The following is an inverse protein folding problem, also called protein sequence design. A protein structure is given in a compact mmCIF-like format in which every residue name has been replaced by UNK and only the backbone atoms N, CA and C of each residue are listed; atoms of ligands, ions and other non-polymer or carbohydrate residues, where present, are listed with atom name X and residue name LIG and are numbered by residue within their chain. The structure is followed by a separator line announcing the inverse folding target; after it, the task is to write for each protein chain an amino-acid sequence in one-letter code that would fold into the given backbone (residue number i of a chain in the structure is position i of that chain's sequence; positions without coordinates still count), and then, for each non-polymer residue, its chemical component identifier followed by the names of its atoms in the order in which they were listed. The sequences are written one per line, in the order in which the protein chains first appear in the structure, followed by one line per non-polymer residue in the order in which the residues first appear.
data_IF_649321412262
#
_entry.id   IF_649321412262
#
_cell.length_a   1.000
_cell.length_b   1.000
_cell.length_c   1.000
_cell.angle_alpha   90.00
_cell.angle_beta   90.00
_cell.angle_gamma   90.00
#
_symmetry.space_group_name_H-M   'P 1'
#
loop_
_entity.id
_entity.type
_entity.pdbx_description
1 polymer ?
#
# COMPACT_ATOMS: atom_id res chain seq x y z
N UNK A 1 20.37 17.33 -0.79
CA UNK A 1 19.44 16.81 0.51
C UNK A 1 17.88 15.90 -0.73
N UNK A 2 18.20 15.33 -0.32
CA UNK A 2 17.02 14.01 -0.84
C UNK A 2 15.89 14.67 -0.70
N UNK A 3 15.16 15.02 -1.16
CA UNK A 3 13.33 15.32 -0.27
C UNK A 3 12.90 13.49 -0.97
N UNK A 4 12.32 13.12 0.62
CA UNK A 4 11.78 12.24 0.57
C UNK A 4 10.30 12.04 0.69
N UNK A 5 9.39 11.78 -0.71
CA UNK A 5 8.44 11.84 -1.01
C UNK A 5 7.28 10.99 0.38
N UNK A 6 6.72 11.21 0.87
CA UNK A 6 5.91 10.29 1.98
C UNK A 6 4.66 10.01 1.11
N UNK A 7 4.86 8.91 0.18
CA UNK A 7 3.68 8.20 -0.44
C UNK A 7 2.91 7.17 0.51
N UNK A 8 2.31 7.22 0.88
CA UNK A 8 1.36 6.17 1.55
C UNK A 8 1.58 5.08 0.56
N UNK A 9 2.29 5.36 -0.23
CA UNK A 9 2.42 4.14 -1.39
C UNK A 9 3.35 3.75 -1.19
N UNK A 10 3.89 2.51 -1.70
CA UNK A 10 5.56 1.94 -1.81
C UNK A 10 5.95 2.09 -3.20
N UNK A 11 6.82 2.80 -3.53
CA UNK A 11 7.46 2.63 -4.57
C UNK A 11 8.32 1.89 -4.77
N UNK A 12 8.20 0.94 -5.49
CA UNK A 12 9.31 0.00 -5.84
C UNK A 12 10.16 0.09 -7.26
N UNK A 13 11.36 1.21 -6.42
CA UNK A 13 12.19 1.02 -7.36
C UNK A 13 13.06 -0.26 -8.03
N UNK A 14 12.35 -0.49 -9.27
CA UNK A 14 13.31 -1.85 -10.43
C UNK A 14 14.45 -0.71 -10.66
N UNK A 15 15.49 -1.16 -9.70
CA UNK A 15 16.67 -1.24 -10.53
C UNK A 15 17.38 -2.12 -11.28
N UNK A 16 17.33 -1.33 -12.49
CA UNK A 16 18.13 -2.01 -13.96
C UNK A 16 19.41 -2.63 -13.12
N UNK A 17 19.18 -3.82 -13.74
CA UNK A 17 20.29 -4.88 -13.43
C UNK A 17 21.72 -4.01 -13.86
N UNK A 18 22.87 -3.95 -13.19
CA UNK A 18 23.81 -3.59 -13.52
C UNK A 18 24.83 -4.59 -12.66
N UNK A 19 25.36 -5.92 -13.61
CA UNK A 19 26.27 -6.54 -13.40
C UNK A 19 27.77 -6.00 -12.84
N UNK A 20 27.99 -6.28 -11.07
CA UNK A 20 29.49 -6.00 -10.39
C UNK A 20 30.26 -7.06 -10.47
N UNK A 21 31.16 -6.70 -11.43
CA UNK A 21 32.15 -8.15 -11.13
C UNK A 21 32.57 -8.66 -9.93
N UNK A 22 33.18 -9.65 -9.45
CA UNK A 22 33.66 -9.96 -8.59
C UNK A 22 35.20 -8.81 -7.93
N UNK A 23 35.42 -8.43 -7.12
CA UNK A 23 36.13 -7.96 -6.55
C UNK A 23 37.26 -8.94 -5.70
N UNK A 24 38.22 -9.46 -5.87
CA UNK A 24 39.22 -10.30 -5.24
C UNK A 24 39.76 -9.51 -3.68
N UNK A 25 39.66 -10.34 -2.99
CA UNK A 25 40.06 -9.86 -1.87
C UNK A 25 41.06 -11.04 -1.31
N UNK A 26 42.50 -10.95 -1.41
CA UNK A 26 43.41 -12.27 -0.48
C UNK A 26 43.73 -12.01 0.43
N UNK A 27 44.52 -13.06 0.91
CA UNK A 27 45.12 -13.11 2.02
C UNK A 27 44.15 -14.13 3.06
N UNK A 28 44.63 -15.79 3.54
CA UNK A 28 44.85 -15.99 5.02
C UNK A 28 44.40 -17.22 4.86
N UNK A 29 45.69 -18.31 4.67
CA UNK A 29 45.79 -19.34 5.49
C UNK A 29 44.74 -20.13 6.20
N UNK A 30 44.92 -21.17 6.25
CA UNK A 30 45.24 -22.78 6.74
C UNK A 30 44.43 -23.94 6.31
N UNK A 31 45.27 -25.00 5.91
CA UNK A 31 45.26 -26.45 5.58
C UNK A 31 44.19 -27.30 6.37
N UNK A 32 44.02 -28.39 6.36
CA UNK A 32 44.48 -29.73 6.43
C UNK A 32 43.13 -30.58 6.05
N UNK A 33 43.69 -31.86 5.26
CA UNK A 33 43.43 -32.74 5.08
C UNK A 33 41.69 -33.14 4.63
N UNK A 34 40.97 -34.17 3.18
CA UNK A 34 42.04 -34.84 2.49
C UNK A 34 40.92 -36.20 2.40
N UNK A 35 41.31 -36.63 1.11
CA UNK A 35 40.65 -38.02 1.14
C UNK A 35 39.46 -38.08 -0.35
N UNK A 36 39.85 -38.65 -1.20
CA UNK A 36 39.43 -38.67 -2.45
C UNK A 36 38.18 -39.82 -2.72
N UNK A 37 38.02 -39.88 -3.95
CA UNK A 37 37.63 -40.74 -4.37
C UNK A 37 35.88 -40.37 -5.24
N UNK A 38 35.69 -40.59 -6.93
CA UNK A 38 35.59 -41.13 -7.41
C UNK A 38 34.80 -41.42 -8.35
N UNK A 39 34.82 -41.38 -9.67
CA UNK A 39 34.52 -41.71 -10.83
C UNK A 39 32.90 -41.72 -11.56
N UNK A 40 32.54 -41.49 -12.60
CA UNK A 40 31.72 -41.46 -13.60
C UNK A 40 30.59 -41.06 -13.42
N UNK A 41 29.29 -40.74 -14.53
CA UNK A 41 29.38 -40.23 -15.87
C UNK A 41 28.38 -41.11 -16.29
N UNK A 42 28.14 -40.67 -17.61
CA UNK A 42 26.85 -40.80 -19.05
C UNK A 42 25.72 -39.66 -18.29
N UNK A 43 25.62 -38.88 -19.29
CA UNK A 43 25.52 -39.22 -20.45
C UNK A 43 23.74 -39.26 -20.92
N UNK A 44 23.24 -37.91 -21.23
CA UNK A 44 22.39 -37.63 -22.98
C UNK A 44 21.48 -36.80 -22.77
N UNK A 45 21.94 -35.69 -23.56
CA UNK A 45 21.18 -34.60 -24.79
C UNK A 45 19.93 -34.84 -24.42
N UNK A 46 18.83 -33.72 -24.90
CA UNK A 46 17.61 -33.13 -25.07
C UNK A 46 17.61 -31.58 -25.46
N UNK A 47 18.44 -31.27 -26.15
CA UNK A 47 17.71 -30.01 -27.07
C UNK A 47 16.67 -30.53 -27.79
N UNK A 48 15.57 -29.41 -26.63
CA UNK A 48 14.35 -28.75 -27.40
C UNK A 48 14.69 -27.45 -27.65
N UNK A 49 15.07 -26.62 -28.78
CA UNK A 49 15.22 -25.45 -29.48
C UNK A 49 13.65 -25.27 -29.21
N UNK A 50 12.97 -24.04 -29.14
CA UNK A 50 11.67 -23.37 -28.77
C UNK A 50 11.77 -22.19 -29.86
N UNK A 51 11.91 -22.08 -30.88
CA UNK A 51 12.25 -20.55 -31.76
C UNK A 51 11.24 -19.46 -31.72
N UNK A 52 11.53 -18.56 -31.16
CA UNK A 52 10.35 -17.27 -31.28
C UNK A 52 10.31 -16.82 -32.71
N UNK A 53 9.05 -16.87 -32.92
CA UNK A 53 9.30 -16.28 -34.13
C UNK A 53 8.33 -14.67 -34.08
N UNK A 54 8.78 -13.55 -34.40
CA UNK A 54 8.18 -12.31 -34.07
C UNK A 54 6.55 -11.87 -34.68
N UNK A 55 5.75 -12.05 -34.12
CA UNK A 55 4.06 -11.38 -34.33
C UNK A 55 4.55 -10.10 -34.77
N UNK A 56 4.04 -9.94 -36.04
CA UNK A 56 3.81 -8.32 -36.67
C UNK A 56 2.49 -8.11 -35.52
N UNK A 57 2.43 -6.85 -35.28
CA UNK A 57 1.66 -5.96 -33.92
C UNK A 57 0.68 -4.93 -35.73
N UNK A 58 -0.16 -6.31 -35.74
CA UNK A 58 -1.31 -5.16 -36.51
C UNK A 58 -2.17 -4.66 -35.34
N UNK A 59 -2.41 -3.39 -35.40
CA UNK A 59 -2.92 -2.54 -34.37
C UNK A 59 -4.48 -2.53 -34.58
N UNK A 60 -5.50 -3.65 -33.92
CA UNK A 60 -6.38 -3.15 -33.62
C UNK A 60 -7.03 -3.31 -32.02
N UNK A 61 -7.40 -2.09 -31.45
CA UNK A 61 -7.79 -2.39 -30.33
C UNK A 61 -8.94 -2.77 -30.16
N UNK A 62 -8.51 -4.30 -29.30
CA UNK A 62 -9.44 -5.17 -29.00
C UNK A 62 -10.30 -4.60 -27.88
N UNK A 63 -11.33 -3.87 -27.63
CA UNK A 63 -12.72 -3.97 -26.59
C UNK A 63 -12.44 -5.15 -26.02
N UNK A 64 -11.88 -5.73 -24.67
CA UNK A 64 -12.13 -6.88 -24.04
C UNK A 64 -13.24 -7.19 -23.66
N UNK A 65 -14.16 -7.55 -24.23
CA UNK A 65 -15.26 -8.25 -23.67
C UNK A 65 -15.32 -8.68 -22.32
N UNK A 66 -16.42 -8.57 -21.52
CA UNK A 66 -16.71 -8.73 -20.30
C UNK A 66 -17.50 -10.68 -20.47
N UNK A 67 -16.57 -11.48 -19.94
CA UNK A 67 -17.13 -13.13 -19.90
C UNK A 67 -17.76 -13.49 -18.75
N UNK A 68 -17.86 -13.00 -18.03
CA UNK A 68 -18.86 -13.46 -16.61
C UNK A 68 -20.32 -13.44 -16.85
N UNK A 69 -20.71 -14.95 -16.08
CA UNK A 69 -22.03 -14.83 -16.40
C UNK A 69 -23.01 -13.13 -15.52
N UNK A 70 -24.18 -12.85 -16.62
CA UNK A 70 -24.57 -12.07 -15.85
C UNK A 70 -24.30 -10.36 -16.17
N UNK A 71 -23.01 -9.89 -17.16
CA UNK A 71 -23.08 -8.62 -17.63
C UNK A 71 -23.55 -8.93 -19.04
N UNK A 72 -23.99 -7.18 -18.85
CA UNK A 72 -24.39 -7.21 -20.17
C UNK A 72 -23.74 -7.17 -21.46
N UNK A 73 -23.61 -7.71 -22.94
CA UNK A 73 -23.56 -7.48 -24.02
C UNK A 73 -22.66 -6.13 -24.32
N UNK A 74 -21.69 -6.05 -24.37
CA UNK A 74 -21.38 -4.80 -25.03
C UNK A 74 -21.43 -3.72 -24.24
N UNK A 75 -21.11 -3.75 -22.94
CA UNK A 75 -20.70 -2.22 -22.15
C UNK A 75 -19.56 -2.46 -22.08
N UNK A 76 -18.81 -1.17 -21.74
CA UNK A 76 -17.39 -0.83 -22.05
C UNK A 76 -16.80 -0.91 -20.94
N UNK A 77 -15.34 -1.70 -20.47
CA UNK A 77 -14.83 -2.16 -18.92
C UNK A 77 -14.74 -1.13 -17.97
N UNK A 78 -14.55 -0.12 -18.72
CA UNK A 78 -14.05 1.41 -17.92
C UNK A 78 -15.08 1.35 -16.68
N UNK A 79 -16.56 1.00 -16.68
CA UNK A 79 -18.02 1.39 -16.18
C UNK A 79 -17.41 -0.28 -15.11
N UNK A 80 -16.83 -1.22 -15.21
CA UNK A 80 -17.01 -2.76 -14.55
C UNK A 80 -15.84 -2.45 -13.50
N UNK A 81 -14.80 -1.58 -13.90
CA UNK A 81 -13.50 -2.22 -12.79
C UNK A 81 -13.89 -1.30 -11.53
N UNK A 82 -15.14 -1.34 -10.97
CA UNK A 82 -15.93 -0.86 -9.79
C UNK A 82 -16.74 -2.23 -9.31
N UNK A 83 -16.65 -3.52 -9.57
CA UNK A 83 -17.77 -4.13 -9.33
C UNK A 83 -17.12 -5.55 -9.33
N UNK A 84 -15.54 -5.57 -9.82
CA UNK A 84 -15.18 -7.12 -9.35
C UNK A 84 -14.03 -6.63 -8.06
N UNK A 85 -14.83 -7.21 -6.99
CA UNK A 85 -14.30 -7.39 -5.15
C UNK A 85 -12.94 -8.13 -5.33
N UNK A 86 -11.79 -7.75 -5.43
CA UNK A 86 -10.46 -8.17 -5.12
C UNK A 86 -10.47 -8.39 -4.29
N UNK A 87 -10.93 -9.69 -3.41
CA UNK A 87 -11.25 -10.17 -2.46
C UNK A 87 -12.17 -9.48 -1.19
N UNK A 88 -13.12 -8.88 -1.68
CA UNK A 88 -14.01 -8.49 -0.32
C UNK A 88 -14.01 -7.25 -0.11
N UNK A 89 -13.40 -6.01 -0.39
CA UNK A 89 -13.16 -4.89 -0.22
C UNK A 89 -12.37 -4.28 -1.30
N UNK A 90 -13.18 -3.23 -1.39
CA UNK A 90 -12.76 -2.71 -2.55
C UNK A 90 -12.03 -1.27 -1.80
N UNK A 91 -11.05 0.13 -2.33
CA UNK A 91 -10.78 1.17 -1.70
C UNK A 91 -11.87 2.29 -1.70
N UNK A 92 -12.53 3.05 -1.02
CA UNK A 92 -13.66 3.97 -0.74
C UNK A 92 -12.76 5.15 -0.92
N UNK A 93 -12.83 5.86 -1.85
CA UNK A 93 -12.79 7.10 -2.48
C UNK A 93 -13.56 8.58 -1.94
N UNK A 94 -12.92 9.48 -2.25
CA UNK A 94 -13.68 10.39 -2.00
C UNK A 94 -14.35 11.08 -2.87
N UNK A 95 -15.45 11.70 -2.60
CA UNK A 95 -16.28 12.09 -0.99
C UNK A 95 -17.06 10.99 -0.57
N UNK A 96 -17.05 9.87 -0.63
CA UNK A 96 -17.97 8.66 0.21
C UNK A 96 -17.82 9.29 1.61
N UNK A 97 -19.11 9.67 2.42
CA UNK A 97 -19.27 9.81 3.61
C UNK A 97 -18.72 9.00 4.75
N UNK A 98 -18.31 7.58 4.30
CA UNK A 98 -17.99 6.78 5.40
C UNK A 98 -16.73 7.40 5.91
N UNK A 99 -15.37 8.11 4.90
CA UNK A 99 -14.42 8.93 5.02
C UNK A 99 -14.16 10.40 6.23
N UNK A 100 -15.50 10.37 6.55
CA UNK A 100 -15.86 11.71 7.46
C UNK A 100 -16.23 11.40 8.18
N UNK A 101 -16.76 10.21 8.95
CA UNK A 101 -16.96 9.95 10.07
C UNK A 101 -16.24 9.36 10.88
N UNK A 102 -16.15 9.84 12.39
CA UNK A 102 -15.43 9.42 13.45
C UNK A 102 -15.78 7.49 13.31
N UNK A 103 -14.26 6.73 13.28
CA UNK A 103 -14.74 5.66 13.81
C UNK A 103 -15.31 4.85 14.72
N UNK A 104 -15.59 3.87 14.98
CA UNK A 104 -16.05 3.36 16.09
C UNK A 104 -15.00 2.43 16.82
N UNK A 105 -14.74 2.38 17.98
CA UNK A 105 -13.79 1.27 18.61
C UNK A 105 -14.62 0.12 18.45
N UNK A 106 -13.38 -1.14 18.16
CA UNK A 106 -13.63 -2.28 18.62
C UNK A 106 -14.06 -2.94 19.74
N UNK A 107 -14.88 -3.35 20.14
CA UNK A 107 -15.37 -3.97 21.44
C UNK A 107 -15.06 -5.45 21.60
N UNK A 108 -14.41 -6.28 20.63
CA UNK A 108 -13.98 -7.70 20.51
C UNK A 108 -13.16 -8.26 19.53
N UNK A 109 -12.37 -8.47 19.83
CA UNK A 109 -10.92 -8.67 18.41
C UNK A 109 -11.67 -10.32 18.08
N UNK A 110 -12.96 -10.10 17.45
CA UNK A 110 -13.69 -11.57 16.75
C UNK A 110 -12.26 -12.05 15.54
N UNK A 111 -13.14 -13.52 14.94
CA UNK A 111 -12.99 -13.60 13.65
C UNK A 111 -13.49 -12.63 12.78
N UNK A 112 -14.22 -12.21 12.53
CA UNK A 112 -14.71 -11.10 11.47
C UNK A 112 -13.76 -9.80 11.61
N UNK A 113 -12.70 -9.63 12.79
CA UNK A 113 -12.28 -8.57 12.97
C UNK A 113 -11.44 -9.02 12.43
N UNK A 114 -10.60 -10.57 12.43
CA UNK A 114 -9.49 -11.19 12.26
C UNK A 114 -9.31 -10.66 10.91
N UNK A 115 -10.54 -11.45 10.10
CA UNK A 115 -10.54 -11.31 8.59
C UNK A 115 -10.93 -10.04 7.72
N UNK A 116 -11.31 -8.97 8.49
CA UNK A 116 -11.21 -7.80 8.11
C UNK A 116 -9.67 -7.46 8.16
N UNK A 117 -9.30 -7.88 9.10
CA UNK A 117 -7.41 -7.19 8.95
C UNK A 117 -6.80 -7.95 8.08
N UNK A 118 -7.24 -8.69 7.67
CA UNK A 118 -6.28 -10.04 6.82
C UNK A 118 -6.79 -9.17 5.30
N UNK A 119 -8.18 -8.89 5.04
CA UNK A 119 -8.36 -8.20 3.71
C UNK A 119 -7.84 -7.09 3.65
N UNK A 120 -7.75 -6.52 4.77
CA UNK A 120 -6.82 -4.70 4.81
C UNK A 120 -5.52 -4.65 4.08
N UNK A 121 -4.79 -6.01 4.93
CA UNK A 121 -3.53 -6.27 4.23
C UNK A 121 -3.68 -6.49 3.26
N UNK A 122 -4.07 -7.37 2.31
CA UNK A 122 -4.18 -7.57 1.05
C UNK A 122 -4.56 -6.54 0.46
N UNK A 123 -5.59 -5.60 0.50
CA UNK A 123 -5.89 -4.45 0.05
C UNK A 123 -4.66 -3.39 0.15
N UNK A 124 -4.33 -3.35 0.75
CA UNK A 124 -2.92 -2.83 0.87
C UNK A 124 -2.03 -2.44 -0.31
N UNK A 125 -1.42 -3.80 0.03
CA UNK A 125 -0.38 -4.65 -0.40
C UNK A 125 -0.96 -4.42 -2.36
N UNK A 126 -1.83 -4.78 -2.58
CA UNK A 126 -2.07 -4.39 -4.34
C UNK A 126 -2.59 -3.25 -4.48
N UNK A 127 -2.82 -2.06 -3.48
CA UNK A 127 -2.59 -1.13 -4.03
C UNK A 127 -1.40 -0.61 -3.31
N UNK A 128 0.22 -0.93 -3.67
CA UNK A 128 1.26 -0.14 -2.93
C UNK A 128 1.19 0.55 -1.57
N UNK A 129 0.54 0.47 -0.54
CA UNK A 129 -0.25 1.42 -0.04
C UNK A 129 0.94 1.22 1.26
N UNK A 130 1.87 1.76 2.09
CA UNK A 130 2.12 2.14 3.27
C UNK A 130 1.39 2.09 4.75
N UNK A 131 0.00 2.14 4.68
CA UNK A 131 -1.14 2.07 5.70
C UNK A 131 -2.47 1.92 4.76
N UNK A 132 -3.19 1.66 5.89
CA UNK A 132 -4.50 1.80 5.22
C UNK A 132 -5.67 1.47 6.38
N UNK A 133 -6.42 2.67 6.68
CA UNK A 133 -7.60 2.32 7.96
C UNK A 133 -8.82 1.74 7.58
N UNK A 134 -9.47 1.50 7.94
CA UNK A 134 -11.16 0.49 8.11
C UNK A 134 -11.62 1.58 7.23
N UNK A 135 -11.91 2.51 7.53
CA UNK A 135 -13.01 4.03 6.69
C UNK A 135 -13.00 3.37 5.11
N UNK A 136 -11.54 3.58 4.68
CA UNK A 136 -10.77 3.16 3.69
C UNK A 136 -11.28 1.82 2.85
N UNK A 137 -11.69 1.15 3.45
CA UNK A 137 -12.64 -0.07 3.03
C UNK A 137 -14.06 0.11 3.36
N UNK A 138 -14.99 1.06 3.59
CA UNK A 138 -16.02 1.03 4.06
C UNK A 138 -16.12 0.63 5.55
N UNK A 139 -15.18 0.18 6.21
CA UNK A 139 -15.96 0.13 7.76
C UNK A 139 -15.46 1.15 8.48
N UNK A 140 -16.65 1.38 9.41
CA UNK A 140 -16.43 2.18 10.03
C UNK A 140 -15.63 2.28 11.43
N UNK A 141 -14.75 1.31 11.51
CA UNK A 141 -13.90 1.08 12.60
C UNK A 141 -12.61 1.26 12.99
N UNK A 142 -12.23 1.59 14.35
CA UNK A 142 -11.02 1.73 15.01
C UNK A 142 -10.04 1.29 14.46
N UNK A 143 -9.88 0.87 13.44
CA UNK A 143 -8.80 -0.28 13.26
C UNK A 143 -7.96 0.70 11.95
N UNK A 144 -6.92 0.29 11.73
CA UNK A 144 -5.57 0.18 10.65
C UNK A 144 -4.51 -0.19 10.51
N UNK A 145 -3.57 -1.05 9.69
CA UNK A 145 -3.01 -1.81 8.73
C UNK A 145 -1.96 -0.98 8.24
N UNK A 146 -0.27 -1.45 8.85
CA UNK A 146 0.94 -0.84 8.71
C UNK A 146 1.89 -1.94 7.65
N UNK A 147 2.37 -1.54 6.50
CA UNK A 147 3.42 -2.19 5.95
C UNK A 147 4.79 -2.79 6.45
N UNK A 148 5.53 -3.35 6.62
CA UNK A 148 7.14 -3.78 7.15
C UNK A 148 7.49 -1.99 5.98
N UNK A 149 8.46 -2.17 7.47
CA UNK A 149 9.13 -0.46 6.94
C UNK A 149 10.33 -0.33 7.84
N UNK A 150 11.57 -0.24 7.52
CA UNK A 150 12.70 -0.76 8.40
C UNK A 150 12.50 -1.83 9.59
N UNK A 151 12.33 -1.10 10.74
CA UNK A 151 12.71 -2.01 12.24
C UNK A 151 11.27 -2.00 12.61
N UNK A 152 10.38 -1.56 11.38
CA UNK A 152 8.76 -1.41 12.16
C UNK A 152 8.27 -2.83 11.10
N UNK A 153 7.96 -4.29 12.08
CA UNK A 153 7.13 -5.15 11.23
C UNK A 153 5.63 -4.58 10.93
N UNK A 154 5.37 -5.61 9.71
CA UNK A 154 3.85 -5.13 9.43
C UNK A 154 2.77 -5.54 10.38
N UNK A 155 1.87 -4.43 10.07
CA UNK A 155 0.95 -4.87 11.95
C UNK A 155 -0.42 -3.61 11.81
N UNK A 156 -1.45 -4.31 12.71
CA UNK A 156 -2.01 -4.19 12.79
C UNK A 156 -2.93 -3.33 14.19
N UNK A 157 -3.45 -2.24 13.75
CA UNK A 157 -3.22 -0.99 15.41
C UNK A 157 -4.95 -1.15 15.44
N UNK A 158 -5.14 -1.80 16.33
CA UNK A 158 -6.72 -2.18 16.88
C UNK A 158 -7.12 -0.42 17.80
N UNK A 159 -7.76 0.17 18.08
CA UNK A 159 -8.40 1.14 18.95
C UNK A 159 -6.98 1.97 18.86
N UNK A 160 -6.12 2.59 17.95
CA UNK A 160 -5.32 3.45 18.35
C UNK A 160 -5.24 4.66 19.10
N UNK A 161 -4.32 4.80 19.85
CA UNK A 161 -4.34 6.32 20.52
C UNK A 161 -2.95 7.14 20.40
N UNK A 162 -3.27 8.39 20.06
CA UNK A 162 -1.88 9.20 20.31
C UNK A 162 -1.65 9.59 21.35
N UNK A 163 -0.37 9.18 22.29
CA UNK A 163 -0.16 9.49 23.52
C UNK A 163 0.97 10.71 22.95
N UNK A 164 2.29 10.90 22.27
CA UNK A 164 2.43 11.97 22.05
C UNK A 164 2.60 12.45 20.56
N UNK A 165 2.09 13.88 20.01
CA UNK A 165 2.53 14.42 18.53
C UNK A 165 3.15 15.55 18.62
N UNK A 166 4.87 15.72 19.04
CA UNK A 166 5.73 16.66 19.20
C UNK A 166 6.63 17.08 18.15
N UNK A 167 7.35 17.67 18.48
CA UNK A 167 8.89 18.39 18.59
C UNK A 167 8.48 18.87 16.93
N UNK A 168 9.61 19.33 16.23
CA UNK A 168 9.55 20.36 15.44
C UNK A 168 8.54 19.77 13.83
N UNK A 169 7.76 20.72 13.57
CA UNK A 169 6.76 20.47 12.01
C UNK A 169 7.58 20.89 11.47
N UNK A 170 7.25 19.13 10.53
CA UNK A 170 8.01 19.13 9.27
C UNK A 170 6.60 19.56 7.76
N UNK A 171 6.87 19.71 7.21
CA UNK A 171 5.84 19.42 5.78
C UNK A 171 6.70 18.50 4.84
N UNK A 172 5.73 17.93 4.72
CA UNK A 172 6.08 16.62 3.38
C UNK A 172 4.99 16.70 2.62
N UNK A 173 5.14 16.21 1.55
CA UNK A 173 3.63 15.60 0.96
C UNK A 173 3.16 13.99 1.04
N UNK A 174 2.34 13.93 1.26
CA UNK A 174 1.27 12.97 1.69
C UNK A 174 0.43 12.60 0.69
N UNK A 175 0.01 11.85 0.06
CA UNK A 175 -0.74 10.59 -0.87
C UNK A 175 -1.68 10.40 -0.33
N UNK A 176 -2.88 9.63 -0.74
CA UNK A 176 -3.70 9.08 0.16
C UNK A 176 -4.73 8.01 -1.04
N UNK A 177 -4.85 7.06 -1.27
CA UNK A 177 -5.13 5.71 -1.47
C UNK A 177 -7.04 6.34 -2.20
N UNK A 178 -7.81 6.67 -0.95
CA UNK A 178 -8.94 7.29 -1.00
C UNK A 178 -8.73 8.52 -2.30
N UNK A 179 -7.90 9.15 -2.45
CA UNK A 179 -7.67 10.38 -3.05
C UNK A 179 -6.65 10.25 -3.87
N UNK A 180 -7.32 9.51 -5.17
CA UNK A 180 -6.34 8.48 -5.97
C UNK A 180 -5.63 10.20 -6.98
N UNK A 181 -4.26 10.09 -7.27
CA UNK A 181 -3.69 11.43 -7.96
C UNK A 181 -3.47 13.07 -6.97
N UNK A 182 -4.19 12.62 -5.61
CA UNK A 182 -3.88 14.08 -5.42
C UNK A 182 -2.45 13.82 -3.89
N UNK A 183 -1.92 14.47 -4.52
CA UNK A 183 -1.11 15.16 -3.02
C UNK A 183 -0.80 16.13 -2.76
N UNK A 184 -0.40 16.38 -1.57
CA UNK A 184 -0.71 17.47 -0.35
C UNK A 184 0.43 17.56 0.99
N UNK A 185 1.16 18.91 0.51
CA UNK A 185 1.82 19.07 1.38
C UNK A 185 1.60 19.50 3.21
N UNK A 186 1.49 18.11 4.03
CA UNK A 186 1.14 18.56 5.39
C UNK A 186 1.96 18.54 6.36
N UNK A 187 1.03 19.79 6.88
CA UNK A 187 2.76 20.14 8.54
C UNK A 187 1.94 19.27 9.27
N UNK A 188 3.11 18.19 10.02
CA UNK A 188 3.28 17.52 10.92
C UNK A 188 3.98 17.39 11.81
N UNK A 189 3.80 17.03 12.94
CA UNK A 189 4.97 16.79 14.19
C UNK A 189 5.85 15.93 13.96
N UNK A 190 7.51 15.80 13.90
CA UNK A 190 8.17 15.25 13.75
C UNK A 190 7.98 13.82 14.78
N UNK A 191 7.78 14.09 15.53
CA UNK A 191 7.94 13.20 16.86
C UNK A 191 6.74 11.81 17.03
N UNK A 192 6.18 10.92 17.03
CA UNK A 192 5.02 10.42 17.34
C UNK A 192 5.06 8.85 17.99
N UNK A 193 4.28 9.44 19.36
CA UNK A 193 4.38 8.23 20.05
C UNK A 193 2.76 7.27 20.10
N UNK A 194 2.50 6.27 20.01
CA UNK A 194 1.14 5.53 19.57
C UNK A 194 1.30 4.45 20.11
N UNK A 195 0.24 4.18 21.20
CA UNK A 195 -0.59 2.55 21.75
C UNK A 195 -1.48 2.56 20.96
N UNK A 196 -1.69 1.19 20.78
CA UNK A 196 -2.78 -0.27 20.40
C UNK A 196 -2.62 -1.49 21.03
N UNK A 197 -4.09 -1.68 20.32
CA UNK A 197 -3.41 -3.41 20.41
C UNK A 197 -3.53 -4.03 19.40
N UNK A 198 -3.23 -5.15 19.32
CA UNK A 198 -2.95 -6.22 18.08
C UNK A 198 -4.14 -7.06 18.03
N UNK A 199 -3.81 -7.95 17.13
CA UNK A 199 -4.64 -9.21 16.73
C UNK A 199 -4.73 -10.03 17.74
N UNK A 200 -3.72 -10.36 18.77
CA UNK A 200 -3.17 -11.15 19.61
C UNK A 200 -4.32 -10.90 21.47
N UNK A 201 -4.51 -9.49 21.08
CA UNK A 201 -5.30 -8.40 22.51
C UNK A 201 -4.11 -8.19 23.49
N UNK A 202 -2.83 -8.35 22.62
CA UNK A 202 -2.31 -7.34 23.70
C UNK A 202 -1.54 -6.11 23.24
N UNK A 203 -1.77 -4.96 24.39
CA UNK A 203 -1.26 -3.77 23.81
C UNK A 203 0.31 -3.31 23.78
N UNK A 204 0.12 -2.56 22.47
CA UNK A 204 1.86 -2.44 22.62
C UNK A 204 2.21 -0.51 22.33
N UNK A 205 3.09 -0.33 22.60
CA UNK A 205 3.34 0.94 22.30
C UNK A 205 4.50 1.50 21.45
N UNK A 206 4.53 1.89 20.45
CA UNK A 206 5.49 2.10 18.93
C UNK A 206 6.03 3.88 19.38
N UNK A 207 6.98 4.16 19.22
CA UNK A 207 7.55 5.72 18.71
C UNK A 207 8.06 5.65 17.49
N UNK A 208 8.00 7.04 16.81
CA UNK A 208 8.79 7.23 15.54
C UNK A 208 8.77 8.59 15.17
N UNK A 209 10.20 8.92 14.45
CA UNK A 209 10.37 10.33 14.16
C UNK A 209 10.81 10.67 12.35
N UNK A 210 10.52 9.52 11.76
CA UNK A 210 10.38 9.25 10.16
C UNK A 210 9.30 8.52 9.60
N UNK A 211 9.07 8.10 8.59
CA UNK A 211 8.31 7.83 7.26
C UNK A 211 6.96 7.25 8.44
N UNK A 212 7.18 6.21 9.68
CA UNK A 212 6.24 5.46 10.02
C UNK A 212 5.40 6.53 10.81
N UNK A 213 6.00 7.26 11.67
CA UNK A 213 5.27 8.20 12.80
C UNK A 213 4.04 9.00 11.75
N UNK A 214 4.56 9.37 10.56
CA UNK A 214 3.85 10.45 9.80
C UNK A 214 2.60 9.68 9.30
N UNK A 215 2.54 8.03 8.93
CA UNK A 215 2.02 7.03 8.51
C UNK A 215 1.25 6.79 9.55
N UNK A 216 1.13 6.93 10.92
CA UNK A 216 0.77 6.50 11.98
C UNK A 216 -0.43 7.54 12.13
N UNK A 217 0.14 9.10 12.25
CA UNK A 217 -1.03 10.33 11.78
C UNK A 217 -1.73 10.15 10.94
N UNK A 218 -1.21 9.61 9.81
CA UNK A 218 -2.00 9.63 8.52
C UNK A 218 -3.72 9.18 8.33
N UNK A 219 -3.01 7.74 9.70
CA UNK A 219 -4.11 6.56 9.36
C UNK A 219 -4.94 6.83 10.47
N UNK A 220 -4.08 7.52 11.76
CA UNK A 220 -4.75 8.32 12.76
C UNK A 220 -5.93 9.80 11.94
N UNK A 221 -5.94 10.15 11.63
CA UNK A 221 -6.81 10.58 10.90
C UNK A 221 -7.73 10.31 10.48
N UNK A 222 -7.50 8.93 9.39
CA UNK A 222 -8.70 8.44 8.80
C UNK A 222 -9.88 8.06 9.88
N UNK A 223 -8.99 7.43 11.09
CA UNK A 223 -10.02 6.81 12.38
C UNK A 223 -10.80 8.60 12.80
N UNK A 224 -10.48 9.28 12.69
CA UNK A 224 -11.25 11.10 12.95
C UNK A 224 -12.14 11.47 11.92
N UNK A 225 -12.13 10.70 10.78
CA UNK A 225 -12.82 11.31 10.23
C UNK A 225 -11.95 12.34 9.22
N UNK A 226 -10.93 12.96 9.17
CA UNK A 226 -10.43 13.90 8.10
C UNK A 226 -9.77 13.31 7.15
N UNK A 227 -9.27 13.48 6.07
CA UNK A 227 -8.13 13.37 4.94
C UNK A 227 -6.95 14.55 4.83
N UNK A 228 -6.49 14.25 4.37
CA UNK A 228 -5.21 15.08 3.58
C UNK A 228 -5.76 16.82 2.84
N UNK A 229 -7.32 16.27 2.59
CA UNK A 229 -7.47 17.68 2.40
C UNK A 229 -8.10 18.60 3.48
N UNK A 230 -8.02 18.30 4.24
CA UNK A 230 -8.45 19.02 5.44
C UNK A 230 -7.25 19.80 5.78
N UNK A 231 -6.02 18.99 5.84
CA UNK A 231 -4.56 20.12 5.55
C UNK A 231 -4.09 20.41 4.82
N UNK A 232 -5.28 21.01 3.63
CA UNK A 232 -4.61 21.71 1.76
C UNK A 232 -4.43 23.14 2.12
N UNK A 233 -3.54 23.70 1.94
CA UNK A 233 -3.42 25.01 1.74
C UNK A 233 -4.17 25.67 0.71
N UNK A 234 -4.36 27.19 0.27
CA UNK A 234 -5.20 27.60 -0.69
C UNK A 234 -4.58 27.24 -1.72
N UNK A 235 -3.19 27.12 -2.17
CA UNK A 235 -2.89 26.70 -2.95
C UNK A 235 -2.85 25.26 -3.95
N UNK A 236 -2.72 24.44 -2.73
CA UNK A 236 -2.86 23.04 -2.94
C UNK A 236 -4.30 22.81 -3.17
N UNK A 237 -5.21 23.31 -2.60
CA UNK A 237 -6.74 23.06 -3.43
C UNK A 237 -6.89 23.68 -4.29
N UNK A 238 -6.22 24.39 -4.84
CA UNK A 238 -6.48 25.12 -6.08
C UNK A 238 -5.84 24.17 -7.46
N UNK A 239 -4.46 23.61 -7.47
CA UNK A 239 -4.06 22.47 -7.59
C UNK A 239 -4.84 21.65 -7.80
N UNK A 240 -5.67 21.13 -6.90
CA UNK A 240 -6.36 19.57 -6.42
C UNK A 240 -7.45 20.26 -7.70
N UNK A 241 -7.80 21.14 -7.41
CA UNK A 241 -9.53 21.40 -7.62
C UNK A 241 -10.52 20.76 -8.76
N UNK A 242 -9.54 20.31 -9.71
CA UNK A 242 -9.55 19.47 -10.92
C UNK A 242 -10.27 18.03 -10.43
N UNK A 243 -9.00 17.23 -10.04
CA UNK A 243 -9.22 15.70 -9.70
C UNK A 243 -10.19 15.69 -8.58
N UNK A 244 -10.26 16.89 -7.49
CA UNK A 244 -11.08 16.71 -6.73
C UNK A 244 -12.81 16.84 -7.34
N UNK A 245 -13.08 17.39 -8.28
CA UNK A 245 -14.32 17.37 -9.15
C UNK A 245 -14.39 16.32 -9.55
N UNK A 246 -13.38 15.94 -10.29
CA UNK A 246 -13.34 14.42 -11.09
C UNK A 246 -14.25 13.26 -10.03
N UNK A 247 -13.42 13.17 -8.95
CA UNK A 247 -13.44 12.22 -7.88
C UNK A 247 -15.40 12.57 -7.28
N UNK A 248 -15.69 13.78 -6.98
CA UNK A 248 -17.24 14.12 -7.05
C UNK A 248 -17.95 13.83 -8.15
N UNK A 249 -17.60 14.12 -9.33
CA UNK A 249 -18.49 13.85 -10.54
C UNK A 249 -18.81 12.04 -10.61
N UNK A 250 -17.48 11.51 -10.07
CA UNK A 250 -17.75 9.99 -10.08
C UNK A 250 -18.17 9.44 -9.25
N UNK A 251 -18.59 10.12 -8.01
CA UNK A 251 -19.37 9.48 -6.71
C UNK A 251 -20.75 9.79 -6.89
N UNK A 252 -21.27 10.73 -7.30
CA UNK A 252 -22.46 11.07 -8.24
C UNK A 252 -22.97 10.00 -9.32
N UNK A 253 -22.05 9.84 -10.06
CA UNK A 253 -22.57 9.16 -10.75
C UNK A 253 -22.83 7.19 -10.37
N UNK A 254 -22.14 7.30 -9.51
CA UNK A 254 -22.25 5.90 -8.99
C UNK A 254 -23.57 5.56 -7.83
N UNK A 255 -23.89 6.60 -8.22
CA UNK A 255 -25.11 6.83 -6.67
C UNK A 255 -26.26 6.06 -7.50
#
# INVERSE_FOLDING_TARGET
MHDEIVRVELHRHREHGQRIGPLALTHGLARLLGVAGGLRGIGHEGRRRFGFLPRKDHGKSRTRECIHEGCPKGAPIERYHRIVPSRGHDIVWYPDPVLKRRAEPVTTIDEGIRTLVDDMFAVMRDEEGLGLAAPQVGRSLRIFVTEEHEQFPARAFINPRLIAADGPIAVRDEGCLSLPGIRVGVRRPAHVRIEATGLDGERFELEDSGLMGRCWLHEHDHLEGRLITDWMSPIDRLSARRALRDLEAAFEEGQ
#
